data_IF_765631809091
#
_entry.id   IF_765631809091
#
_cell.length_a   1.000
_cell.length_b   1.000
_cell.length_c   1.000
_cell.angle_alpha   90.00
_cell.angle_beta   90.00
_cell.angle_gamma   90.00
#
_symmetry.space_group_name_H-M   'P 1'
#
loop_
_entity.id
_entity.type
_entity.pdbx_description
1 polymer ?
#
# COMPACT_ATOMS: atom_id res chain seq x y z
N UNK A 1 65.06 -17.44 19.29
CA UNK A 1 63.85 -16.66 19.64
C UNK A 1 62.91 -16.32 18.42
N UNK A 2 64.16 -16.24 17.34
CA UNK A 2 63.11 -16.24 15.85
C UNK A 2 62.09 -17.38 15.45
N UNK A 3 62.20 -18.33 15.77
CA UNK A 3 62.27 -19.55 15.29
C UNK A 3 60.47 -19.87 16.18
N UNK A 4 60.78 -19.19 17.56
CA UNK A 4 59.31 -19.26 17.50
C UNK A 4 58.83 -18.17 17.83
N UNK A 5 58.66 -17.02 17.23
CA UNK A 5 58.31 -15.91 16.96
C UNK A 5 57.22 -16.69 15.98
N UNK A 6 58.28 -17.51 15.04
CA UNK A 6 57.97 -17.75 13.45
C UNK A 6 56.57 -18.88 13.82
N UNK A 7 56.57 -19.65 14.15
CA UNK A 7 55.72 -20.35 15.29
C UNK A 7 54.45 -20.03 15.79
N UNK A 8 54.78 -19.54 16.49
CA UNK A 8 53.52 -18.65 17.08
C UNK A 8 52.86 -17.57 16.29
N UNK A 9 53.18 -17.06 15.28
CA UNK A 9 52.88 -16.61 14.36
C UNK A 9 52.02 -17.61 13.04
N UNK A 10 52.46 -18.74 12.79
CA UNK A 10 51.36 -19.67 12.07
C UNK A 10 50.71 -20.19 12.85
N UNK A 11 51.02 -20.63 14.20
CA UNK A 11 49.48 -20.55 14.99
C UNK A 11 48.48 -19.91 15.14
N UNK A 12 48.61 -18.11 15.18
CA UNK A 12 47.49 -17.37 14.97
C UNK A 12 47.11 -17.54 13.90
N UNK A 13 47.93 -17.78 12.59
CA UNK A 13 47.31 -17.18 11.40
C UNK A 13 46.21 -18.85 11.28
N UNK A 14 46.46 -19.62 11.31
CA UNK A 14 45.54 -20.98 11.48
C UNK A 14 44.69 -20.84 12.30
N UNK A 15 44.79 -20.38 13.65
CA UNK A 15 43.76 -20.24 14.45
C UNK A 15 42.64 -19.24 13.99
N UNK A 16 43.24 -17.83 13.25
CA UNK A 16 42.19 -17.18 11.99
C UNK A 16 42.00 -17.43 11.16
N UNK A 17 42.28 -18.42 10.20
CA UNK A 17 41.76 -19.23 9.21
C UNK A 17 39.98 -19.60 9.62
N UNK A 18 40.51 -20.99 10.55
CA UNK A 18 39.80 -21.77 11.02
C UNK A 18 38.52 -21.17 11.95
N UNK A 19 38.64 -19.84 12.40
CA UNK A 19 37.66 -18.84 12.88
C UNK A 19 37.01 -18.26 11.81
N UNK A 20 37.70 -17.77 11.04
CA UNK A 20 37.17 -17.22 9.55
C UNK A 20 35.54 -18.32 8.54
N UNK A 21 36.33 -19.49 8.63
CA UNK A 21 35.29 -21.16 7.93
C UNK A 21 34.13 -20.80 9.30
N UNK A 22 34.53 -21.09 10.04
CA UNK A 22 33.14 -21.29 11.17
C UNK A 22 32.64 -20.47 11.18
N UNK A 23 33.11 -18.87 10.98
CA UNK A 23 31.90 -17.81 10.65
C UNK A 23 31.33 -17.58 9.83
N UNK A 24 31.80 -18.21 8.49
CA UNK A 24 31.39 -18.52 6.90
C UNK A 24 30.04 -19.46 7.10
N UNK A 25 30.82 -20.42 7.50
CA UNK A 25 29.68 -22.00 8.06
C UNK A 25 28.30 -21.47 8.78
N UNK A 26 28.71 -20.27 9.57
CA UNK A 26 27.48 -19.83 10.52
C UNK A 26 26.83 -19.06 9.75
N UNK A 27 27.20 -18.74 8.69
CA UNK A 27 26.38 -17.16 8.19
C UNK A 27 25.40 -18.06 6.71
N UNK A 28 26.40 -19.11 6.47
CA UNK A 28 25.76 -19.93 5.45
C UNK A 28 24.40 -21.03 5.96
N UNK A 29 25.06 -21.34 6.83
CA UNK A 29 23.26 -22.17 8.07
C UNK A 29 22.58 -21.20 8.31
N UNK A 30 22.76 -19.91 8.90
CA UNK A 30 21.39 -18.85 8.92
C UNK A 30 21.02 -18.44 7.82
N UNK A 31 21.65 -18.33 6.51
CA UNK A 31 21.07 -17.84 5.49
C UNK A 31 20.38 -19.05 5.08
N UNK A 32 20.45 -20.31 4.48
CA UNK A 32 20.30 -21.55 4.45
C UNK A 32 18.78 -21.81 5.26
N UNK A 33 18.65 -21.52 6.59
CA UNK A 33 17.69 -21.56 7.52
C UNK A 33 16.77 -20.64 6.94
N UNK A 34 16.97 -19.08 7.29
CA UNK A 34 16.03 -18.27 6.53
C UNK A 34 15.24 -18.38 5.21
N UNK A 35 16.32 -18.87 4.00
CA UNK A 35 15.63 -19.91 3.30
C UNK A 35 14.79 -20.91 3.13
N UNK A 36 15.29 -21.81 3.92
CA UNK A 36 13.74 -22.57 4.46
C UNK A 36 12.59 -22.37 4.84
N UNK A 37 12.76 -21.52 5.96
CA UNK A 37 11.60 -20.82 6.83
C UNK A 37 10.80 -19.55 5.61
N UNK A 38 11.46 -19.38 5.26
CA UNK A 38 10.23 -18.39 3.67
C UNK A 38 9.90 -19.15 2.65
N UNK A 39 10.11 -20.60 2.34
CA UNK A 39 9.97 -21.50 1.29
C UNK A 39 8.63 -22.31 2.25
N UNK A 40 8.57 -22.29 3.68
CA UNK A 40 8.06 -23.04 4.50
C UNK A 40 6.78 -21.86 4.35
N UNK A 41 6.94 -20.67 4.92
CA UNK A 41 5.58 -19.77 4.73
C UNK A 41 5.08 -19.42 3.18
N UNK A 42 5.73 -19.63 2.56
CA UNK A 42 5.18 -19.73 0.82
C UNK A 42 4.12 -20.98 0.25
N UNK A 43 4.82 -22.13 0.79
CA UNK A 43 4.09 -23.35 1.06
C UNK A 43 2.39 -23.22 2.17
N UNK A 44 2.64 -22.70 2.82
CA UNK A 44 1.43 -22.51 4.06
C UNK A 44 0.26 -21.82 2.93
N UNK A 45 0.86 -20.35 2.78
CA UNK A 45 0.34 -19.64 2.03
C UNK A 45 -0.18 -20.03 0.70
N UNK A 46 0.27 -20.75 0.00
CA UNK A 46 -0.47 -21.95 -1.07
C UNK A 46 -1.23 -22.62 -0.74
N UNK A 47 -1.41 -23.13 0.56
CA UNK A 47 -2.23 -24.33 1.01
C UNK A 47 -3.43 -23.94 1.51
N UNK A 48 -3.34 -22.53 2.09
CA UNK A 48 -4.38 -21.45 2.48
C UNK A 48 -5.08 -20.67 0.88
N UNK A 49 -4.25 -20.49 0.38
CA UNK A 49 -4.81 -20.58 -0.95
C UNK A 49 -5.62 -21.51 -1.48
N UNK A 50 -5.34 -22.74 -1.71
CA UNK A 50 -5.78 -23.64 -2.11
C UNK A 50 -7.31 -24.19 -1.22
N UNK A 51 -6.95 -24.04 0.10
CA UNK A 51 -8.41 -24.36 0.92
C UNK A 51 -9.29 -23.18 0.84
N UNK A 52 -9.13 -21.67 0.62
CA UNK A 52 -9.90 -21.09 0.09
C UNK A 52 -10.47 -21.17 -1.03
N UNK A 53 -9.89 -21.77 -2.49
CA UNK A 53 -10.47 -21.73 -3.57
C UNK A 53 -11.15 -23.29 -3.51
N UNK A 54 -10.87 -24.09 -2.76
CA UNK A 54 -11.68 -25.22 -2.69
C UNK A 54 -12.98 -24.98 -1.49
N UNK A 55 -13.33 -23.74 -0.90
CA UNK A 55 -14.34 -23.75 -0.35
C UNK A 55 -15.55 -22.87 -1.29
N UNK A 56 -14.90 -21.70 -2.32
CA UNK A 56 -15.22 -21.06 -3.26
C UNK A 56 -15.73 -21.96 -4.22
N UNK A 57 -15.01 -22.94 -4.57
CA UNK A 57 -15.65 -24.28 -5.42
C UNK A 57 -16.96 -24.83 -4.54
N UNK A 58 -16.95 -25.09 -3.74
CA UNK A 58 -18.06 -25.82 -2.88
C UNK A 58 -19.24 -24.63 -2.88
N UNK A 59 -18.92 -24.02 -2.15
CA UNK A 59 -20.25 -22.57 -1.75
C UNK A 59 -20.97 -22.28 -3.52
N UNK A 60 -20.35 -21.90 -4.86
CA UNK A 60 -20.44 -22.04 -6.50
C UNK A 60 -21.45 -23.22 -6.73
N UNK A 61 -20.60 -24.20 -6.57
CA UNK A 61 -21.71 -25.67 -6.82
C UNK A 61 -23.21 -25.94 -6.11
N UNK A 62 -23.22 -25.04 -4.91
CA UNK A 62 -24.40 -25.15 -3.79
C UNK A 62 -25.58 -24.51 -4.39
N UNK A 63 -24.79 -23.13 -4.91
CA UNK A 63 -25.90 -22.13 -5.90
C UNK A 63 -26.04 -22.50 -6.41
N UNK A 64 -25.27 -22.82 -7.61
CA UNK A 64 -26.17 -23.59 -9.21
C UNK A 64 -26.77 -24.58 -8.96
N UNK A 65 -26.64 -25.60 -7.88
CA UNK A 65 -28.00 -26.31 -7.46
C UNK A 65 -28.96 -25.76 -7.03
N UNK A 66 -28.93 -25.30 -6.23
CA UNK A 66 -30.38 -24.22 -5.91
C UNK A 66 -30.88 -23.71 -7.03
N UNK A 67 -30.28 -22.59 -8.07
CA UNK A 67 -30.69 -22.02 -9.10
C UNK A 67 -30.87 -23.47 -10.19
N UNK A 68 -30.51 -23.97 -10.82
CA UNK A 68 -30.98 -25.29 -11.33
C UNK A 68 -32.17 -25.69 -10.79
N UNK A 69 -32.48 -26.55 -9.26
CA UNK A 69 -33.69 -26.75 -8.93
C UNK A 69 -34.69 -25.30 -9.02
N UNK A 70 -34.72 -24.37 -8.57
CA UNK A 70 -35.45 -22.94 -9.07
C UNK A 70 -35.33 -23.05 -10.66
N UNK A 71 -35.10 -23.52 -11.36
CA UNK A 71 -35.72 -22.67 -12.80
C UNK A 71 -36.40 -24.62 -12.99
N UNK A 72 -36.00 -25.48 -12.52
CA UNK A 72 -36.89 -27.05 -12.74
C UNK A 72 -38.17 -27.14 -12.23
N UNK A 73 -38.34 -26.29 -11.04
CA UNK A 73 -39.27 -26.11 -10.56
C UNK A 73 -40.51 -24.64 -10.93
N UNK A 74 -40.03 -23.96 -12.22
CA UNK A 74 -40.50 -22.95 -12.66
C UNK A 74 -40.39 -21.76 -11.86
N UNK A 75 -39.28 -21.29 -10.86
CA UNK A 75 -39.60 -20.57 -9.94
C UNK A 75 -38.75 -19.18 -10.47
N UNK A 76 -39.15 -19.02 -11.85
CA UNK A 76 -37.52 -17.89 -12.32
C UNK A 76 -37.85 -16.66 -11.73
N UNK A 77 -38.54 -16.42 -11.12
CA UNK A 77 -38.69 -14.56 -10.31
C UNK A 77 -37.68 -14.99 -9.21
N UNK A 78 -37.46 -16.24 -8.38
CA UNK A 78 -36.72 -16.71 -7.60
C UNK A 78 -35.37 -16.76 -7.92
N UNK A 79 -35.15 -17.38 -8.62
CA UNK A 79 -34.14 -18.00 -9.65
C UNK A 79 -33.53 -16.42 -10.28
N UNK A 80 -34.50 -15.36 -10.80
CA UNK A 80 -33.79 -14.06 -10.92
C UNK A 80 -33.16 -13.32 -9.85
N UNK A 81 -34.33 -13.07 -8.64
CA UNK A 81 -33.18 -13.15 -7.52
C UNK A 81 -32.33 -13.18 -6.91
N UNK A 82 -31.72 -14.36 -7.09
CA UNK A 82 -30.68 -15.37 -6.43
C UNK A 82 -29.67 -14.66 -7.54
N UNK A 83 -29.71 -14.70 -8.64
CA UNK A 83 -28.69 -13.92 -9.48
C UNK A 83 -28.44 -12.75 -9.62
N UNK A 84 -29.42 -12.12 -9.03
CA UNK A 84 -29.35 -10.41 -8.83
C UNK A 84 -28.30 -10.23 -7.71
N UNK A 85 -28.97 -11.21 -6.34
CA UNK A 85 -28.10 -11.30 -5.15
C UNK A 85 -26.75 -11.54 -5.68
N UNK A 86 -26.24 -12.21 -6.19
CA UNK A 86 -24.83 -13.20 -6.48
C UNK A 86 -24.20 -12.01 -7.52
N UNK A 87 -24.63 -11.24 -8.31
CA UNK A 87 -23.63 -10.55 -8.67
C UNK A 87 -23.50 -9.20 -7.78
N UNK A 88 -24.41 -8.70 -7.37
CA UNK A 88 -23.93 -7.84 -6.20
C UNK A 88 -23.05 -8.36 -5.16
N UNK A 89 -23.21 -9.19 -5.00
CA UNK A 89 -22.18 -9.57 -4.19
C UNK A 89 -20.74 -10.04 -4.93
N UNK A 90 -20.55 -10.07 -6.10
CA UNK A 90 -19.66 -9.93 -7.09
C UNK A 90 -19.37 -8.83 -7.29
N UNK A 91 -20.20 -7.87 -7.42
CA UNK A 91 -19.97 -6.22 -7.73
C UNK A 91 -19.27 -5.53 -6.61
N UNK A 92 -19.35 -5.76 -5.18
CA UNK A 92 -19.04 -5.83 -4.35
C UNK A 92 -17.53 -5.70 -4.31
N UNK A 93 -17.21 -7.14 -4.51
CA UNK A 93 -15.92 -7.74 -4.74
C UNK A 93 -14.85 -7.47 -5.72
N UNK A 94 -15.58 -6.83 -6.74
CA UNK A 94 -14.67 -5.77 -7.70
C UNK A 94 -13.80 -4.87 -7.24
N UNK A 95 -12.39 -5.01 -7.68
CA UNK A 95 -11.39 -4.14 -7.01
C UNK A 95 -11.68 -3.26 -7.81
N UNK A 96 -12.50 -1.70 -7.27
CA UNK A 96 -12.31 -0.23 -8.25
C UNK A 96 -11.22 -0.08 -8.47
N UNK A 97 -11.24 0.50 -9.70
CA UNK A 97 -10.14 0.64 -10.82
C UNK A 97 -10.21 2.31 -10.28
N UNK A 98 -9.44 2.77 -9.62
CA UNK A 98 -9.28 4.33 -8.99
C UNK A 98 -8.28 5.00 -9.92
N UNK A 99 -7.20 4.17 -10.68
CA UNK A 99 -6.33 4.80 -11.59
C UNK A 99 -5.64 3.56 -12.22
N UNK A 100 -4.58 3.98 -13.18
CA UNK A 100 -3.68 2.61 -14.23
C UNK A 100 -2.71 2.14 -13.47
N UNK A 101 -2.00 2.83 -12.22
CA UNK A 101 -1.16 2.54 -11.45
C UNK A 101 -1.25 1.50 -10.41
N UNK A 102 -0.88 0.36 -10.18
CA UNK A 102 -1.36 -1.23 -10.28
C UNK A 102 -1.05 -0.93 -8.55
N UNK A 103 0.19 -0.21 -8.12
CA UNK A 103 0.38 -0.21 -6.51
C UNK A 103 -0.42 1.17 -5.70
N UNK A 104 -0.26 2.43 -6.51
CA UNK A 104 -1.61 3.22 -6.01
C UNK A 104 -2.68 2.86 -6.06
N UNK A 105 -3.32 2.09 -7.18
CA UNK A 105 -4.64 1.82 -7.07
C UNK A 105 -5.35 0.80 -5.61
N UNK A 106 -4.25 -0.17 -5.42
CA UNK A 106 -4.53 -0.64 -4.15
C UNK A 106 -4.67 -0.03 -3.00
N UNK A 107 -3.70 1.11 -2.69
CA UNK A 107 -3.23 1.96 -1.57
C UNK A 107 -4.60 2.31 -1.17
N UNK A 108 -5.31 3.04 -2.98
CA UNK A 108 -6.57 3.93 -3.08
C UNK A 108 -7.33 3.06 -2.03
N UNK A 109 -7.73 2.00 -2.67
CA UNK A 109 -8.96 1.22 -2.67
C UNK A 109 -8.78 0.72 -1.13
N UNK A 110 -7.78 0.62 -0.35
CA UNK A 110 -7.95 0.17 0.97
C UNK A 110 -8.70 1.41 1.89
N UNK A 111 -8.29 2.34 1.67
CA UNK A 111 -9.04 3.94 2.26
C UNK A 111 -10.01 4.25 1.83
N UNK A 112 -10.00 4.12 0.42
CA UNK A 112 -11.41 4.50 0.13
C UNK A 112 -12.53 3.46 0.69
N UNK A 113 -12.27 2.61 0.43
CA UNK A 113 -13.40 1.50 1.19
C UNK A 113 -13.63 1.62 2.70
N UNK A 114 -12.48 2.00 3.48
CA UNK A 114 -12.39 2.28 4.51
C UNK A 114 -13.06 3.60 4.93
N UNK A 115 -12.88 4.23 4.18
CA UNK A 115 -13.60 6.12 4.14
C UNK A 115 -15.70 5.58 4.33
N UNK A 116 -15.79 5.22 3.13
CA UNK A 116 -17.50 4.68 2.44
C UNK A 116 -17.68 3.80 3.40
N UNK A 117 -17.01 2.80 4.62
CA UNK A 117 -17.32 2.29 5.59
C UNK A 117 -18.07 2.79 6.40
N UNK A 118 -16.74 4.09 6.97
CA UNK A 118 -17.28 4.62 7.69
C UNK A 118 -18.07 6.27 7.62
N UNK A 119 -19.09 5.79 6.51
CA UNK A 119 -19.94 7.19 6.36
C UNK A 119 -19.34 8.09 6.12
N UNK A 120 -17.66 8.17 5.64
CA UNK A 120 -17.83 9.49 4.59
C UNK A 120 -17.92 9.62 3.20
N UNK A 121 -18.58 10.74 2.27
CA UNK A 121 -18.47 10.75 1.15
C UNK A 121 -17.05 11.00 0.71
N UNK A 122 -16.62 10.47 -0.52
CA UNK A 122 -15.42 10.20 -1.00
C UNK A 122 -15.54 10.40 -2.59
N UNK A 123 -15.16 11.88 -2.92
CA UNK A 123 -15.29 12.25 -4.61
C UNK A 123 -13.77 12.31 -4.86
N UNK A 124 -13.62 11.72 -6.23
CA UNK A 124 -12.28 11.75 -6.86
C UNK A 124 -12.31 11.55 -8.72
N UNK A 125 -10.93 12.05 -8.83
CA UNK A 125 -11.18 12.42 -10.30
C UNK A 125 -9.34 12.03 -10.24
N UNK A 126 -9.24 10.33 -10.96
CA UNK A 126 -7.85 10.20 -10.74
C UNK A 126 -7.01 9.91 -11.92
N UNK A 127 -6.21 10.57 -12.80
CA UNK A 127 -5.34 10.46 -13.79
C UNK A 127 -3.88 10.59 -13.61
N UNK A 128 -3.81 8.91 -12.99
CA UNK A 128 -2.10 8.62 -12.93
C UNK A 128 -1.90 7.06 -13.49
N UNK A 129 -1.07 7.18 -14.22
CA UNK A 129 -0.46 6.34 -15.28
C UNK A 129 -0.10 5.13 -14.50
N UNK A 130 0.07 4.37 -15.98
CA UNK A 130 0.98 3.21 -15.12
C UNK A 130 2.53 2.96 -15.32
N UNK A 131 3.20 2.85 -14.85
CA UNK A 131 4.25 3.31 -14.83
C UNK A 131 4.69 2.23 -15.93
N UNK A 132 6.40 2.71 -16.86
CA UNK A 132 6.58 1.40 -17.89
C UNK A 132 7.35 0.45 -17.06
N UNK A 133 7.34 -0.47 -17.69
CA UNK A 133 8.14 -1.73 -17.24
C UNK A 133 8.77 -2.32 -16.77
N UNK A 134 10.24 -1.23 -17.19
CA UNK A 134 11.36 -0.62 -17.11
C UNK A 134 11.75 0.46 -15.75
N UNK A 135 10.96 0.63 -15.15
CA UNK A 135 11.09 1.82 -14.17
C UNK A 135 11.23 1.56 -12.81
N UNK A 136 12.04 1.76 -12.25
CA UNK A 136 11.74 1.28 -10.61
C UNK A 136 10.82 1.57 -9.73
N UNK A 137 10.27 0.29 -9.54
CA UNK A 137 8.86 0.09 -8.45
C UNK A 137 9.24 0.91 -7.20
N UNK A 138 10.06 1.28 -6.75
CA UNK A 138 10.75 2.01 -5.57
C UNK A 138 9.90 3.44 -5.65
N UNK A 139 9.48 4.56 -7.20
CA UNK A 139 8.82 5.44 -6.97
C UNK A 139 7.40 5.33 -6.69
N UNK A 140 6.14 4.19 -7.41
CA UNK A 140 5.10 3.62 -7.14
C UNK A 140 5.12 3.56 -5.71
N UNK A 141 6.46 2.38 -5.20
CA UNK A 141 6.30 1.87 -3.77
C UNK A 141 5.99 3.32 -2.41
N UNK A 142 6.86 4.24 -3.22
CA UNK A 142 6.72 5.83 -2.59
C UNK A 142 5.48 6.46 -2.65
N UNK A 143 5.04 6.63 -3.64
CA UNK A 143 3.89 6.83 -3.38
C UNK A 143 2.86 6.30 -3.41
N UNK A 144 2.21 5.33 -3.46
CA UNK A 144 1.58 4.04 -2.62
C UNK A 144 1.58 4.83 -0.73
N UNK A 145 2.73 4.79 -0.65
CA UNK A 145 3.04 4.98 1.15
C UNK A 145 2.84 5.87 1.25
N UNK A 146 2.98 6.97 0.46
CA UNK A 146 2.60 8.67 0.66
C UNK A 146 0.79 8.26 0.35
N UNK A 147 0.37 8.38 -0.76
CA UNK A 147 -1.37 8.34 -0.48
C UNK A 147 -1.95 7.31 0.54
N UNK A 148 -1.54 6.43 0.97
CA UNK A 148 -1.95 5.69 2.15
C UNK A 148 -1.72 6.40 2.97
N UNK A 149 -1.05 7.18 3.94
CA UNK A 149 -0.53 7.99 4.74
C UNK A 149 -1.57 9.04 4.72
N UNK A 150 -1.50 9.68 3.92
CA UNK A 150 -2.71 10.86 3.42
C UNK A 150 -4.19 10.66 3.30
N UNK A 151 -4.44 9.50 2.65
CA UNK A 151 -5.98 8.88 2.86
C UNK A 151 -5.94 8.72 4.54
N UNK A 152 -5.05 8.05 5.21
CA UNK A 152 -5.19 7.88 6.52
C UNK A 152 -5.54 9.11 7.49
N UNK A 153 -4.79 10.20 7.61
CA UNK A 153 -4.81 11.22 7.82
C UNK A 153 -6.23 12.09 7.54
N UNK A 154 -6.54 11.79 6.32
CA UNK A 154 -8.28 12.73 5.58
C UNK A 154 -9.27 11.73 6.28
N UNK A 155 -9.30 10.41 6.59
CA UNK A 155 -9.94 9.34 6.81
C UNK A 155 -10.36 9.84 8.69
N UNK A 156 -9.12 10.30 9.45
CA UNK A 156 -9.29 10.08 10.46
C UNK A 156 -9.69 11.28 11.07
N UNK A 157 -9.09 12.58 10.36
CA UNK A 157 -9.95 14.15 10.67
C UNK A 157 -11.10 14.32 10.10
N UNK A 158 -11.42 13.63 9.22
CA UNK A 158 -13.07 13.54 8.81
C UNK A 158 -13.90 12.97 10.01
N UNK A 159 -13.47 11.75 10.53
CA UNK A 159 -14.40 10.89 11.33
C UNK A 159 -14.31 11.82 12.79
N UNK A 160 -13.42 13.31 12.89
CA UNK A 160 -13.65 13.54 14.26
C UNK A 160 -14.68 15.27 13.96
N UNK A 161 -14.77 15.01 12.73
CA UNK A 161 -16.22 16.14 12.29
C UNK A 161 -17.31 15.28 12.32
N UNK A 162 -18.64 16.70 12.63
CA UNK A 162 -20.01 16.03 12.77
C UNK A 162 -20.48 15.27 11.31
N UNK A 163 -20.80 14.51 11.34
CA UNK A 163 -21.28 12.99 10.49
C UNK A 163 -21.71 14.34 9.01
N UNK A 164 -22.80 15.02 8.98
CA UNK A 164 -22.79 15.73 7.78
C UNK A 164 -21.79 17.07 7.04
N UNK A 165 -20.69 16.99 7.67
CA UNK A 165 -19.59 17.87 7.53
C UNK A 165 -18.08 16.85 6.97
N UNK A 166 -18.93 15.40 6.94
CA UNK A 166 -17.46 14.89 6.77
C UNK A 166 -17.57 15.00 4.88
N UNK A 167 -16.08 14.76 4.51
CA UNK A 167 -16.15 14.78 3.14
C UNK A 167 -14.43 14.60 2.81
N UNK A 168 -14.27 13.58 2.00
CA UNK A 168 -12.89 13.83 1.35
C UNK A 168 -12.84 13.72 0.03
N UNK A 169 -11.97 14.54 -1.06
CA UNK A 169 -12.07 14.41 -2.04
C UNK A 169 -10.72 14.60 -2.92
N UNK A 170 -10.13 13.50 -3.78
CA UNK A 170 -8.94 13.74 -4.98
C UNK A 170 -8.74 14.33 -6.07
N UNK A 171 -8.01 14.48 -6.22
CA UNK A 171 -7.57 14.36 -7.66
C UNK A 171 -6.40 14.49 -8.29
N UNK A 172 -5.99 14.03 -9.43
CA UNK A 172 -4.72 13.46 -9.51
C UNK A 172 -5.01 13.67 -11.45
N UNK A 173 -3.75 14.70 -12.14
CA UNK A 173 -3.56 14.77 -13.39
C UNK A 173 -2.07 14.03 -13.71
N UNK A 174 -1.70 14.09 -14.88
CA UNK A 174 -0.92 13.70 -15.24
C UNK A 174 -0.89 14.94 -16.42
N UNK A 175 0.67 15.57 -16.69
CA UNK A 175 0.73 16.10 -18.03
C UNK A 175 2.13 16.45 -18.58
N UNK A 176 2.55 16.41 -19.42
CA UNK A 176 4.24 16.81 -19.65
C UNK A 176 4.95 15.82 -18.66
N UNK A 177 4.82 14.36 -18.22
CA UNK A 177 5.55 13.79 -17.45
C UNK A 177 5.62 14.31 -16.19
N UNK A 178 4.83 15.52 -15.90
CA UNK A 178 4.73 15.85 -14.32
C UNK A 178 2.93 15.41 -13.59
N UNK A 179 3.52 14.73 -12.44
CA UNK A 179 2.41 14.44 -11.85
C UNK A 179 1.98 15.44 -11.01
N UNK A 180 0.86 16.17 -10.53
CA UNK A 180 -0.15 16.98 -9.82
C UNK A 180 -1.24 16.22 -9.12
N UNK A 181 -1.31 15.60 -7.68
CA UNK A 181 -1.78 15.51 -7.06
C UNK A 181 -2.27 16.04 -5.99
N UNK A 182 -3.99 16.48 -5.22
CA UNK A 182 -4.56 16.61 -4.62
C UNK A 182 -5.76 16.08 -3.66
N UNK A 183 -5.19 16.27 -2.30
CA UNK A 183 -6.24 15.45 -1.63
C UNK A 183 -6.62 16.43 -0.35
N UNK A 184 -7.72 16.60 -0.27
CA UNK A 184 -8.41 17.54 0.77
C UNK A 184 -9.86 16.86 1.40
N UNK A 185 -9.97 17.33 3.04
CA UNK A 185 -10.67 16.76 3.73
C UNK A 185 -11.35 17.71 4.73
N UNK A 186 -12.51 17.62 5.16
CA UNK A 186 -12.74 18.20 6.18
C UNK A 186 -12.31 18.11 7.40
N UNK A 187 -12.04 19.10 7.97
CA UNK A 187 -11.28 19.60 9.33
C UNK A 187 -11.53 21.11 9.87
N UNK A 188 -12.59 21.23 11.16
CA UNK A 188 -12.88 22.85 11.74
C UNK A 188 -11.79 22.72 12.95
N UNK A 189 -10.80 22.21 13.12
CA UNK A 189 -9.63 22.22 14.34
C UNK A 189 -8.92 23.14 13.53
N UNK A 190 -7.82 23.82 14.37
CA UNK A 190 -6.49 24.60 14.33
C UNK A 190 -5.30 23.37 13.51
N UNK A 191 -4.76 23.73 12.24
CA UNK A 191 -4.37 23.78 12.11
C UNK A 191 -2.48 24.26 12.24
N UNK A 192 -1.92 23.62 12.75
CA UNK A 192 -0.67 24.95 12.43
C UNK A 192 0.75 24.47 11.53
N UNK A 193 1.69 25.09 11.26
CA UNK A 193 2.52 24.94 9.99
C UNK A 193 3.81 25.35 10.73
N UNK A 194 4.68 24.43 10.33
CA UNK A 194 6.48 24.62 10.71
C UNK A 194 6.85 25.54 9.37
N UNK A 195 8.23 25.99 9.52
CA UNK A 195 8.78 26.61 8.92
C UNK A 195 8.93 26.15 7.49
N UNK A 196 8.49 24.53 7.24
CA UNK A 196 8.62 24.45 5.48
C UNK A 196 7.43 24.05 4.84
N UNK A 197 6.50 24.55 5.70
CA UNK A 197 4.95 24.93 5.37
C UNK A 197 4.21 23.45 5.74
N UNK A 198 4.49 22.60 6.74
CA UNK A 198 3.92 21.01 7.11
C UNK A 198 3.49 21.11 8.03
N UNK A 199 2.35 20.44 8.67
CA UNK A 199 1.64 20.24 9.22
C UNK A 199 2.36 20.08 10.46
N UNK A 200 2.52 20.91 12.06
CA UNK A 200 3.32 20.39 13.36
C UNK A 200 2.18 19.37 13.95
N UNK A 201 2.42 18.45 14.88
CA UNK A 201 1.65 17.21 14.69
C UNK A 201 2.46 16.83 16.73
N UNK A 202 1.35 17.33 17.38
CA UNK A 202 2.06 16.42 18.79
C UNK A 202 1.50 15.23 19.32
N UNK A 203 0.88 14.61 18.37
CA UNK A 203 0.56 12.76 18.43
C UNK A 203 1.36 11.78 18.61
N UNK A 204 2.08 11.41 19.88
CA UNK A 204 2.20 10.21 19.79
C UNK A 204 1.94 9.24 18.83
N UNK A 205 2.92 8.54 18.00
CA UNK A 205 3.01 7.78 17.07
C UNK A 205 2.31 8.06 15.64
N UNK A 206 2.17 9.55 15.01
CA UNK A 206 1.89 9.72 13.95
C UNK A 206 3.13 10.68 13.14
N UNK A 207 3.74 10.85 13.56
CA UNK A 207 5.23 11.14 12.92
C UNK A 207 6.03 10.55 11.47
N UNK A 208 5.18 9.47 11.33
CA UNK A 208 5.02 8.22 10.44
C UNK A 208 5.06 8.72 9.20
N UNK A 209 3.34 9.53 8.87
CA UNK A 209 3.14 9.79 7.29
C UNK A 209 4.14 10.96 6.77
N UNK A 210 4.42 12.10 7.77
CA UNK A 210 5.36 13.01 7.80
C UNK A 210 7.07 12.59 6.86
N UNK A 211 6.98 11.88 7.62
CA UNK A 211 8.51 11.13 7.22
C UNK A 211 8.57 10.29 6.10
N UNK A 212 7.88 9.64 5.84
CA UNK A 212 6.79 9.17 4.35
C UNK A 212 6.80 10.14 3.22
N UNK A 213 6.84 10.99 3.63
CA UNK A 213 6.38 12.36 2.80
C UNK A 213 7.72 12.89 2.22
N UNK A 214 8.24 13.33 3.27
CA UNK A 214 9.95 13.45 3.01
C UNK A 214 10.65 13.09 2.97
N UNK A 215 10.61 11.38 2.88
CA UNK A 215 11.67 10.89 2.51
C UNK A 215 11.58 10.44 1.04
N UNK A 216 9.85 10.71 0.64
CA UNK A 216 9.17 10.46 -0.99
C UNK A 216 9.87 12.05 -1.55
N UNK A 217 10.22 13.36 -1.06
CA UNK A 217 10.50 14.56 -1.35
C UNK A 217 12.04 14.64 -1.69
N UNK A 218 12.73 13.85 -0.93
CA UNK A 218 14.06 13.72 -0.75
C UNK A 218 14.57 13.07 -1.79
N UNK A 219 13.58 12.01 -2.43
CA UNK A 219 14.31 11.06 -3.51
C UNK A 219 13.33 11.35 -5.21
N UNK A 220 12.74 11.96 -5.33
CA UNK A 220 11.88 12.72 -6.53
C UNK A 220 12.06 13.87 -6.74
N UNK A 221 12.50 14.77 -5.42
CA UNK A 221 12.32 16.37 -5.79
C UNK A 221 10.77 16.81 -5.72
N UNK A 222 10.43 16.19 -5.10
CA UNK A 222 8.86 16.54 -5.38
C UNK A 222 8.42 18.16 -4.33
N UNK A 223 7.17 18.41 -4.94
CA UNK A 223 6.88 19.75 -4.42
C UNK A 223 5.99 19.48 -3.33
N UNK A 224 5.87 20.07 -2.23
CA UNK A 224 4.64 19.47 -1.28
C UNK A 224 4.12 20.97 -1.03
N UNK A 225 2.83 21.34 -1.01
CA UNK A 225 1.96 22.48 -0.28
C UNK A 225 1.14 22.03 0.84
N UNK A 226 0.83 22.34 1.97
CA UNK A 226 -0.06 22.12 2.69
C UNK A 226 -1.15 23.66 3.35
N UNK A 227 -2.30 23.27 2.73
CA UNK A 227 -3.01 24.45 3.19
C UNK A 227 -4.12 24.65 4.41
N UNK A 228 -4.97 25.83 5.21
CA UNK A 228 -5.85 24.75 5.87
C UNK A 228 -6.73 26.18 5.75
N UNK A 229 -7.96 26.30 5.24
CA UNK A 229 -8.56 27.10 4.63
C UNK A 229 -10.23 26.87 4.68
N UNK A 230 -11.48 27.66 4.81
CA UNK A 230 -12.50 27.38 4.96
C UNK A 230 -13.09 25.90 5.57
N UNK A 231 -12.20 25.60 6.49
CA UNK A 231 -12.82 24.18 6.88
C UNK A 231 -12.49 23.18 6.35
N UNK A 232 -11.78 23.13 4.82
CA UNK A 232 -10.60 22.29 4.55
C UNK A 232 -9.06 22.22 4.61
N UNK A 233 -8.76 21.61 5.29
CA UNK A 233 -7.51 20.69 4.87
C UNK A 233 -6.96 20.62 3.86
N UNK A 234 -5.99 20.47 2.74
CA UNK A 234 -5.77 20.40 1.56
C UNK A 234 -4.07 20.27 1.40
N UNK A 235 -3.55 19.14 1.04
CA UNK A 235 -2.18 18.69 0.56
C UNK A 235 -2.41 18.59 -1.09
N UNK A 236 -1.17 19.82 -1.58
CA UNK A 236 -0.88 19.34 -2.71
C UNK A 236 0.56 18.35 -2.89
N UNK A 237 1.03 17.45 -3.80
CA UNK A 237 2.02 16.82 -4.12
C UNK A 237 2.26 16.95 -5.72
N UNK A 238 3.63 17.81 -6.10
CA UNK A 238 3.62 17.97 -7.21
C UNK A 238 5.51 16.71 -7.33
N UNK A 239 5.24 16.46 -8.91
CA UNK A 239 7.14 15.56 -8.88
C UNK A 239 7.11 15.24 -10.54
N UNK A 240 8.18 15.10 -10.79
CA UNK A 240 8.08 14.42 -12.54
C UNK A 240 8.70 13.30 -12.49
N UNK A 241 7.57 12.24 -13.09
CA UNK A 241 7.44 11.26 -13.47
C UNK A 241 8.89 10.82 -13.86
N UNK A 242 9.10 11.37 -15.52
CA UNK A 242 9.73 10.99 -16.13
C UNK A 242 11.57 11.24 -15.53
N UNK A 243 11.71 12.24 -15.28
CA UNK A 243 13.18 12.70 -14.91
C UNK A 243 13.63 11.52 -13.92
N UNK A 244 12.53 10.94 -12.96
CA UNK A 244 13.12 10.04 -12.08
C UNK A 244 13.31 8.27 -13.22
N UNK A 245 12.36 8.57 -14.51
CA UNK A 245 13.05 7.65 -15.36
C UNK A 245 14.58 7.26 -15.88
N UNK A 246 15.21 8.68 -16.06
CA UNK A 246 16.05 8.76 -16.90
C UNK A 246 17.36 9.16 -16.57
N UNK A 247 17.63 8.56 -14.82
CA UNK A 247 19.13 8.25 -14.59
C UNK A 247 19.17 6.95 -14.48
N UNK A 248 18.95 6.62 -15.89
CA UNK A 248 19.79 5.51 -16.34
C UNK A 248 21.42 5.62 -16.49
#
# INVERSE_FOLDING_TARGET
MALCALIFGKCVLIGLRELDERLTLYKNNYDLNAQINAFTQYADSLRNAEKKLALFRHDSRHQLHILAAMIEEKKNDEALMLIHKLNEEIDQTKIRQFCRNTMVNAALSVYIRKAEDAGIPVQWQLDIPSSPPHTKTTVDAGLAIVLSNLMENAVYASLQQPAGRRKIELAARHTHGTLMFMIKNRYDGTVQFDVRGLPITNRQGHGLGMKSLEQFRKKTDATVLCTHEGGWFSVYLQFDIEKNIRLL
#
